data_IF_451038586224
#
_entry.id   IF_451038586224
#
_cell.length_a   1.000
_cell.length_b   1.000
_cell.length_c   1.000
_cell.angle_alpha   90.00
_cell.angle_beta   90.00
_cell.angle_gamma   90.00
#
_symmetry.space_group_name_H-M   'P 1'
#
loop_
_entity.id
_entity.type
_entity.pdbx_description
1 polymer ?
#
# COMPACT_ATOMS: atom_id res chain seq x y z
N UNK A 1 20.47 3.45 21.23
CA UNK A 1 18.98 2.24 20.66
C UNK A 1 18.79 3.10 19.49
N UNK A 2 18.93 2.58 18.29
CA UNK A 2 18.73 3.10 17.02
C UNK A 2 17.13 3.72 17.28
N UNK A 3 16.63 4.57 16.70
CA UNK A 3 15.06 5.32 16.35
C UNK A 3 14.92 4.82 14.82
N UNK A 4 13.64 4.12 15.16
CA UNK A 4 13.47 3.28 13.85
C UNK A 4 12.44 4.34 12.97
N UNK A 5 12.40 5.16 12.14
CA UNK A 5 11.34 5.93 11.45
C UNK A 5 11.40 6.03 9.62
N UNK A 6 11.25 4.21 9.12
CA UNK A 6 11.25 4.17 7.92
C UNK A 6 10.28 3.34 7.62
N UNK A 7 9.23 3.35 8.51
CA UNK A 7 7.84 2.43 8.42
C UNK A 7 6.92 2.27 6.97
N UNK A 8 7.19 3.74 6.66
CA UNK A 8 6.61 3.62 5.04
C UNK A 8 7.58 2.68 4.32
N UNK A 9 8.43 2.36 4.26
CA UNK A 9 9.04 1.23 3.09
C UNK A 9 8.83 -0.19 3.76
N UNK A 10 8.95 -0.20 4.69
CA UNK A 10 8.55 -1.85 5.86
C UNK A 10 8.30 -1.31 7.11
N UNK A 11 6.91 -2.06 8.21
CA UNK A 11 6.65 -1.57 9.44
C UNK A 11 8.21 -2.58 10.10
N UNK A 12 8.85 -2.24 11.59
CA UNK A 12 9.37 -2.70 12.10
C UNK A 12 9.27 -1.81 13.64
N UNK A 13 9.29 -2.87 14.59
CA UNK A 13 9.00 -4.58 14.49
C UNK A 13 7.88 -4.80 13.64
N UNK A 14 7.60 -6.00 13.46
CA UNK A 14 6.72 -6.86 12.72
C UNK A 14 5.62 -7.00 14.36
N UNK A 15 4.49 -6.96 13.84
CA UNK A 15 3.50 -7.43 14.77
C UNK A 15 3.95 -9.10 16.10
N UNK A 16 3.36 -8.75 16.98
CA UNK A 16 3.71 -9.95 17.67
C UNK A 16 2.84 -10.84 17.21
N UNK A 17 3.67 -12.48 17.42
CA UNK A 17 3.48 -13.32 16.87
C UNK A 17 3.52 -14.05 15.68
N UNK A 18 4.15 -12.82 14.49
CA UNK A 18 4.62 -12.99 12.90
C UNK A 18 5.48 -13.77 12.77
N UNK A 19 7.49 -13.75 13.69
CA UNK A 19 7.86 -14.89 13.43
C UNK A 19 7.52 -15.90 13.91
N UNK A 20 7.31 -15.99 14.97
CA UNK A 20 6.63 -17.60 15.58
C UNK A 20 5.95 -18.38 14.61
N UNK A 21 4.56 -17.35 14.09
CA UNK A 21 3.75 -17.92 13.22
C UNK A 21 4.41 -18.97 12.16
N UNK A 22 5.58 -17.63 11.05
CA UNK A 22 6.32 -18.47 10.44
C UNK A 22 6.91 -19.58 10.30
N UNK A 23 7.80 -19.45 11.55
CA UNK A 23 8.35 -20.73 12.29
C UNK A 23 7.74 -21.92 13.01
N UNK A 24 6.61 -22.16 12.90
CA UNK A 24 5.50 -23.05 13.58
C UNK A 24 5.14 -23.45 11.98
N UNK A 25 5.21 -22.81 11.04
CA UNK A 25 4.83 -23.44 9.65
C UNK A 25 6.11 -24.34 8.67
N UNK A 26 7.07 -23.68 9.34
CA UNK A 26 8.53 -24.47 8.54
C UNK A 26 8.66 -25.43 9.93
N UNK A 27 8.04 -25.89 10.38
CA UNK A 27 8.86 -26.59 11.63
C UNK A 27 8.23 -27.74 11.78
N UNK A 28 6.69 -27.62 11.68
CA UNK A 28 5.73 -28.46 12.51
C UNK A 28 4.40 -29.04 10.78
N UNK A 29 3.85 -27.61 10.08
CA UNK A 29 3.06 -27.62 8.99
C UNK A 29 3.31 -28.49 7.88
N UNK A 30 4.50 -27.46 7.29
CA UNK A 30 5.28 -28.18 6.06
C UNK A 30 4.49 -28.56 5.11
N UNK A 31 2.80 -28.09 5.01
CA UNK A 31 2.25 -28.80 3.77
C UNK A 31 1.93 -28.21 3.05
N UNK A 32 1.94 -28.46 1.51
CA UNK A 32 1.27 -27.46 0.72
C UNK A 32 -0.35 -27.81 0.38
N UNK A 33 -1.33 -26.40 0.07
CA UNK A 33 -2.15 -26.64 0.36
C UNK A 33 -3.18 -26.97 -1.23
N UNK A 34 -4.25 -26.98 -1.04
CA UNK A 34 -4.84 -27.52 -2.33
C UNK A 34 -4.76 -28.85 -3.59
N UNK A 35 -3.28 -29.69 -2.87
CA UNK A 35 -2.36 -30.97 -3.60
C UNK A 35 -2.83 -32.27 -2.08
N UNK A 36 -3.55 -31.87 -1.21
CA UNK A 36 -3.29 -33.25 -0.16
C UNK A 36 -4.48 -33.20 0.56
N UNK A 37 -4.75 -34.41 1.24
CA UNK A 37 -6.27 -34.29 2.40
C UNK A 37 -5.15 -34.54 3.67
N UNK A 38 -4.36 -34.87 3.99
CA UNK A 38 -3.76 -35.12 5.01
C UNK A 38 -4.07 -33.88 5.95
N UNK A 39 -3.88 -34.15 7.34
CA UNK A 39 -4.36 -33.39 8.38
C UNK A 39 -3.46 -31.76 8.55
N UNK A 40 -2.38 -31.86 8.13
CA UNK A 40 -1.18 -30.62 8.01
C UNK A 40 -1.84 -29.72 6.62
N UNK A 41 -1.89 -30.69 5.80
CA UNK A 41 -2.40 -29.56 4.56
C UNK A 41 -4.21 -28.85 4.55
N UNK A 42 -4.64 -29.61 5.32
CA UNK A 42 -6.27 -29.08 6.01
C UNK A 42 -5.82 -28.27 6.87
N UNK A 43 -5.19 -28.14 7.69
CA UNK A 43 -4.64 -27.48 8.82
C UNK A 43 -4.23 -25.71 7.95
N UNK A 44 -3.04 -26.17 6.71
CA UNK A 44 -2.72 -24.95 6.50
C UNK A 44 -3.87 -24.38 5.58
N UNK A 45 -4.61 -25.00 4.56
CA UNK A 45 -5.53 -24.59 4.32
C UNK A 45 -6.43 -23.35 5.13
N UNK A 46 -7.42 -24.43 6.40
CA UNK A 46 -7.66 -23.38 7.27
C UNK A 46 -7.41 -22.36 7.40
N UNK A 47 -5.96 -22.07 7.77
CA UNK A 47 -5.28 -20.64 8.28
C UNK A 47 -5.35 -19.67 6.87
N UNK A 48 -5.63 -20.26 5.59
CA UNK A 48 -5.30 -19.40 4.42
C UNK A 48 -6.97 -18.85 4.59
N UNK A 49 -8.11 -19.59 4.45
CA UNK A 49 -9.02 -19.36 4.61
C UNK A 49 -9.40 -17.94 5.82
N UNK A 50 -9.18 -18.67 6.98
CA UNK A 50 -9.35 -17.39 8.23
C UNK A 50 -8.63 -16.39 7.86
N UNK A 51 -7.09 -16.00 7.24
CA UNK A 51 -6.53 -15.10 6.91
C UNK A 51 -7.05 -13.98 5.68
N UNK A 52 -8.06 -14.66 4.84
CA UNK A 52 -9.04 -14.10 3.83
C UNK A 52 -9.97 -13.62 4.50
N UNK A 53 -10.70 -14.53 5.55
CA UNK A 53 -11.74 -13.66 6.48
C UNK A 53 -11.48 -12.56 7.25
N UNK A 54 -10.57 -12.69 7.54
CA UNK A 54 -9.58 -11.64 8.53
C UNK A 54 -9.43 -10.03 7.81
N UNK A 55 -9.08 -10.32 6.38
CA UNK A 55 -8.88 -9.00 5.23
C UNK A 55 -10.51 -9.06 4.98
N UNK A 56 -11.34 -9.71 4.83
CA UNK A 56 -12.77 -9.78 4.69
C UNK A 56 -13.32 -8.45 5.47
N UNK A 57 -13.30 -8.43 7.00
CA UNK A 57 -13.46 -8.44 8.33
C UNK A 57 -12.54 -6.57 7.81
N UNK A 58 -11.82 -6.68 7.88
CA UNK A 58 -10.25 -5.08 7.63
C UNK A 58 -11.35 -4.51 6.73
N UNK A 59 -11.79 -4.68 5.40
CA UNK A 59 -11.93 -3.79 4.86
C UNK A 59 -13.28 -4.01 4.42
N UNK A 60 -14.38 -4.31 5.07
CA UNK A 60 -15.62 -4.85 4.41
C UNK A 60 -15.93 -5.12 3.49
N UNK A 61 -15.25 -6.47 3.03
CA UNK A 61 -15.29 -7.19 1.90
C UNK A 61 -16.21 -8.49 2.22
N UNK A 62 -16.92 -9.12 1.08
CA UNK A 62 -18.45 -10.09 1.51
C UNK A 62 -17.76 -11.23 1.37
N UNK A 63 -16.74 -11.32 -0.11
CA UNK A 63 -16.12 -12.68 -0.32
C UNK A 63 -15.05 -13.18 0.16
N UNK A 64 -14.55 -14.19 0.63
CA UNK A 64 -13.09 -14.29 1.04
C UNK A 64 -12.33 -15.07 -0.33
N UNK A 65 -13.03 -15.76 -1.16
CA UNK A 65 -12.79 -15.98 -1.99
C UNK A 65 -12.29 -15.21 -3.38
N UNK A 66 -12.39 -14.10 -2.97
CA UNK A 66 -11.83 -12.79 -4.55
C UNK A 66 -11.13 -12.16 -3.41
N UNK A 67 -10.30 -12.67 -2.21
CA UNK A 67 -9.35 -12.32 -1.38
C UNK A 67 -8.08 -13.10 -2.41
N UNK A 68 -7.59 -12.17 -3.21
CA UNK A 68 -6.20 -13.08 -3.60
C UNK A 68 -4.43 -13.06 -3.11
N UNK A 69 -3.72 -13.74 -2.21
CA UNK A 69 -2.66 -13.56 -2.20
C UNK A 69 -1.33 -13.11 -3.40
N UNK A 70 -0.54 -12.51 -3.15
CA UNK A 70 0.46 -11.69 -4.23
C UNK A 70 1.65 -11.96 -3.56
N UNK A 71 2.50 -11.73 -4.44
CA UNK A 71 3.99 -12.12 -4.14
C UNK A 71 4.11 -10.49 -3.52
N UNK A 72 3.61 -9.39 -3.24
CA UNK A 72 3.20 -7.94 -3.16
C UNK A 72 2.41 -7.11 -3.68
N UNK A 73 2.76 -6.13 -3.59
CA UNK A 73 1.58 -4.73 -4.45
C UNK A 73 1.82 -4.96 -5.49
N UNK A 74 3.32 -4.55 -5.85
CA UNK A 74 3.47 -4.53 -7.41
C UNK A 74 3.08 -5.76 -8.07
N UNK A 75 3.59 -7.03 -7.43
CA UNK A 75 2.58 -7.87 -8.73
C UNK A 75 0.62 -7.79 -8.76
N UNK A 76 0.19 -7.20 -7.60
CA UNK A 76 -1.12 -6.90 -8.04
C UNK A 76 -1.84 -6.21 -8.31
N UNK A 77 -1.08 -5.20 -8.47
CA UNK A 77 -1.38 -3.66 -9.43
C UNK A 77 -0.45 -4.32 -11.12
N UNK A 78 0.21 -5.28 -11.23
CA UNK A 78 0.58 -5.28 -12.27
C UNK A 78 -0.78 -6.66 -13.07
N UNK A 79 -1.10 -7.32 -12.06
CA UNK A 79 -2.38 -8.36 -12.81
C UNK A 79 -3.55 -7.54 -12.87
N UNK A 80 -4.05 -6.42 -12.12
CA UNK A 80 -4.77 -5.39 -12.23
C UNK A 80 -4.82 -4.88 -13.82
N UNK A 81 -3.74 -4.08 -13.61
CA UNK A 81 -3.74 -3.05 -14.94
C UNK A 81 -3.37 -3.98 -16.12
N UNK A 82 -2.16 -4.86 -16.61
CA UNK A 82 -2.04 -5.63 -17.61
C UNK A 82 -3.16 -6.26 -18.12
N UNK A 83 -3.94 -7.16 -16.58
CA UNK A 83 -5.00 -7.82 -17.28
C UNK A 83 -6.28 -7.18 -17.66
N UNK A 84 -6.33 -6.16 -17.51
CA UNK A 84 -7.53 -5.44 -17.67
C UNK A 84 -7.61 -4.47 -18.48
N UNK A 85 -6.25 -3.62 -19.08
CA UNK A 85 -6.23 -2.58 -19.97
C UNK A 85 -5.69 -2.80 -21.30
N UNK A 86 -6.43 -2.46 -22.44
CA UNK A 86 -6.04 -3.02 -23.97
C UNK A 86 -5.77 -1.71 -24.17
N UNK A 87 -4.94 -1.45 -25.65
CA UNK A 87 -4.52 -0.85 -26.70
C UNK A 87 -6.10 0.08 -27.12
N UNK A 88 -6.25 1.39 -26.71
CA UNK A 88 -7.24 2.07 -26.54
C UNK A 88 -8.16 2.70 -25.58
N UNK A 89 -7.40 2.06 -24.56
CA UNK A 89 -7.84 2.28 -23.17
C UNK A 89 -7.37 3.94 -22.80
N UNK A 90 -8.37 4.16 -22.15
CA UNK A 90 -7.58 5.02 -21.17
C UNK A 90 -7.86 4.86 -19.80
N UNK A 91 -6.97 5.79 -18.63
CA UNK A 91 -6.95 5.55 -17.32
C UNK A 91 -6.66 6.54 -16.86
N UNK A 92 -6.97 6.80 -15.99
CA UNK A 92 -6.94 8.17 -14.57
C UNK A 92 -6.27 8.01 -13.05
N UNK A 93 -5.20 8.10 -13.24
CA UNK A 93 -4.13 8.17 -11.83
C UNK A 93 -3.75 9.53 -11.38
N UNK A 94 -3.23 9.75 -10.30
CA UNK A 94 -2.78 10.69 -9.55
C UNK A 94 -1.98 11.63 -10.07
N UNK A 95 -1.23 12.26 -9.71
CA UNK A 95 0.21 12.87 -10.05
C UNK A 95 0.92 13.01 -8.90
N UNK A 96 0.49 11.61 -7.92
CA UNK A 96 1.37 11.48 -6.26
C UNK A 96 1.63 10.40 -6.63
N UNK A 97 1.10 9.26 -7.80
CA UNK A 97 1.55 8.11 -7.62
C UNK A 97 2.82 7.14 -7.64
N UNK A 98 2.72 6.18 -7.04
CA UNK A 98 4.21 5.49 -6.47
C UNK A 98 4.44 4.67 -7.91
N UNK A 99 5.77 4.31 -8.00
CA UNK A 99 6.31 3.30 -9.24
C UNK A 99 5.64 2.13 -9.78
N UNK A 100 4.92 1.65 -8.41
CA UNK A 100 4.27 0.57 -8.44
C UNK A 100 2.86 0.55 -9.56
N UNK A 101 2.67 1.65 -9.40
CA UNK A 101 1.42 1.82 -10.67
C UNK A 101 1.75 2.58 -11.98
N UNK A 102 2.90 3.42 -11.60
CA UNK A 102 3.32 4.22 -12.92
C UNK A 102 3.98 3.10 -13.82
N UNK A 103 5.05 2.19 -13.87
CA UNK A 103 5.94 1.67 -14.69
C UNK A 103 4.98 0.67 -14.98
N UNK A 104 3.90 0.08 -14.77
CA UNK A 104 3.24 -0.65 -15.44
C UNK A 104 2.47 -0.17 -16.64
N UNK A 105 1.74 1.31 -16.16
CA UNK A 105 0.92 2.20 -17.18
C UNK A 105 2.13 3.02 -18.52
N UNK A 106 3.24 2.96 -18.27
CA UNK A 106 4.14 3.55 -19.26
C UNK A 106 4.65 2.37 -20.12
N UNK A 107 4.62 1.06 -19.51
CA UNK A 107 4.95 0.01 -20.51
C UNK A 107 3.15 0.11 -21.77
N UNK A 108 2.03 0.08 -20.68
CA UNK A 108 0.97 -0.20 -21.53
C UNK A 108 0.83 1.33 -22.31
N UNK A 109 1.33 1.85 -21.96
CA UNK A 109 1.27 3.31 -23.16
C UNK A 109 2.11 3.07 -24.42
N UNK A 110 2.98 2.58 -24.37
CA UNK A 110 3.73 1.93 -25.17
C UNK A 110 2.85 0.64 -26.24
N UNK A 111 1.44 0.41 -25.84
CA UNK A 111 1.05 -0.90 -26.26
C UNK A 111 -0.37 -0.53 -26.85
N UNK A 112 -0.55 1.25 -26.52
CA UNK A 112 -1.31 1.83 -26.50
C UNK A 112 -2.72 2.27 -25.79
N UNK A 113 -2.50 2.02 -24.45
CA UNK A 113 -2.94 2.47 -23.98
C UNK A 113 -2.78 4.15 -23.60
N UNK A 114 -3.90 5.03 -23.06
CA UNK A 114 -3.33 6.42 -22.59
C UNK A 114 -3.98 6.37 -20.94
N UNK A 115 -3.06 7.86 -20.36
CA UNK A 115 -3.33 7.60 -18.79
C UNK A 115 -3.26 9.04 -18.85
N UNK A 116 -4.39 9.63 -17.88
CA UNK A 116 -4.35 11.04 -17.57
C UNK A 116 -4.07 11.20 -15.74
N UNK A 117 -3.71 12.68 -15.51
CA UNK A 117 -3.03 12.52 -14.14
C UNK A 117 -4.01 13.77 -13.46
N UNK A 118 -5.14 13.58 -12.53
CA UNK A 118 -5.73 14.02 -11.57
C UNK A 118 -4.47 15.40 -10.63
N UNK A 119 -4.33 16.54 -11.04
CA UNK A 119 -3.31 17.20 -10.50
C UNK A 119 -3.39 17.36 -8.93
N UNK A 120 -2.15 17.76 -8.14
CA UNK A 120 -2.23 18.10 -6.63
C UNK A 120 -1.77 18.90 -7.19
N UNK A 121 -1.88 19.89 -5.78
CA UNK A 121 -0.94 20.78 -5.43
C UNK A 121 0.51 20.71 -4.95
N UNK A 122 0.92 22.04 -4.18
CA UNK A 122 2.56 21.62 -3.67
C UNK A 122 2.54 21.48 -2.39
N UNK A 123 1.27 21.43 -1.58
CA UNK A 123 0.92 20.52 -0.16
C UNK A 123 0.80 18.64 -0.81
N UNK A 124 0.69 18.03 -1.56
CA UNK A 124 0.22 17.35 -2.56
C UNK A 124 -0.96 16.63 -2.43
N UNK A 125 -2.60 17.72 -2.11
CA UNK A 125 -3.48 18.08 -2.01
C UNK A 125 -4.13 18.15 -3.48
N UNK A 126 -5.02 16.49 -3.50
CA UNK A 126 -5.75 16.58 -4.98
C UNK A 126 -7.27 16.96 -4.82
N UNK A 127 -8.34 17.48 -5.27
CA UNK A 127 -9.40 17.82 -5.22
C UNK A 127 -9.90 16.28 -6.37
N UNK A 128 -11.00 16.17 -5.98
CA UNK A 128 -11.92 15.13 -6.59
C UNK A 128 -12.67 15.44 -8.11
N UNK A 129 -13.34 16.91 -7.77
CA UNK A 129 -13.71 17.65 -8.63
C UNK A 129 -13.39 17.95 -10.05
N UNK A 130 -11.49 17.68 -9.82
CA UNK A 130 -10.25 17.61 -11.36
C UNK A 130 -10.07 16.49 -11.63
N UNK A 131 -10.85 15.32 -11.46
CA UNK A 131 -11.37 14.12 -12.23
C UNK A 131 -12.15 14.16 -13.48
N UNK A 132 -13.13 15.46 -13.20
CA UNK A 132 -14.43 15.33 -14.35
C UNK A 132 -13.90 15.62 -15.74
N UNK A 133 -12.73 16.88 -15.84
CA UNK A 133 -12.57 16.61 -17.38
C UNK A 133 -11.40 16.09 -17.79
N UNK A 134 -11.16 14.97 -17.03
CA UNK A 134 -9.97 13.79 -17.53
C UNK A 134 -10.93 12.84 -17.90
N UNK A 135 -12.22 12.85 -17.68
CA UNK A 135 -13.19 11.67 -18.34
C UNK A 135 -13.10 11.51 -19.68
N UNK A 136 -13.35 10.45 -20.59
CA UNK A 136 -13.26 10.45 -21.99
C UNK A 136 -14.03 9.27 -22.38
N UNK A 137 -14.66 9.46 -23.15
CA UNK A 137 -15.48 8.24 -24.03
C UNK A 137 -15.02 6.99 -23.71
N UNK A 138 -13.67 6.86 -23.85
CA UNK A 138 -12.68 5.83 -23.61
C UNK A 138 -12.08 5.08 -22.39
N UNK A 139 -12.76 6.33 -21.36
CA UNK A 139 -12.31 6.06 -20.06
C UNK A 139 -12.60 4.53 -19.23
N UNK A 140 -11.64 3.87 -18.97
CA UNK A 140 -12.13 2.34 -18.45
C UNK A 140 -11.71 2.18 -17.45
N UNK A 141 -11.04 2.96 -16.57
CA UNK A 141 -10.22 2.63 -14.92
C UNK A 141 -9.81 4.00 -14.45
N UNK A 142 -10.30 4.36 -13.14
CA UNK A 142 -9.04 5.03 -12.29
C UNK A 142 -9.06 4.26 -11.40
N UNK A 143 -7.42 4.62 -11.43
CA UNK A 143 -6.42 3.73 -10.13
C UNK A 143 -5.47 4.92 -9.44
N UNK A 144 -5.71 5.16 -8.41
CA UNK A 144 -4.88 5.98 -7.40
C UNK A 144 -4.68 5.59 -6.26
N UNK A 145 -3.47 5.79 -5.28
CA UNK A 145 -3.11 5.40 -4.64
C UNK A 145 -4.14 6.25 -3.26
N UNK A 146 -4.27 5.92 -2.34
CA UNK A 146 -5.07 6.35 -0.89
C UNK A 146 -4.16 7.39 -0.16
N UNK A 147 -2.81 7.16 0.11
CA UNK A 147 -2.13 8.07 0.37
C UNK A 147 -0.47 8.09 -0.12
N UNK A 148 0.27 9.24 -0.39
CA UNK A 148 0.96 9.59 -0.59
C UNK A 148 2.27 9.28 0.35
N UNK A 149 3.22 8.41 -0.21
CA UNK A 149 4.33 7.27 0.46
C UNK A 149 5.74 8.30 0.50
N UNK A 150 5.24 9.59 -0.16
CA UNK A 150 6.20 11.05 -0.04
C UNK A 150 6.25 12.00 1.25
N UNK A 151 4.85 12.13 1.36
CA UNK A 151 4.90 12.90 1.85
C UNK A 151 3.16 13.00 2.81
N UNK A 152 3.13 11.34 2.60
CA UNK A 152 1.37 11.26 3.84
C UNK A 152 0.50 11.97 3.59
N UNK A 153 0.32 12.97 2.34
CA UNK A 153 -1.70 13.66 2.17
C UNK A 153 -2.04 11.98 1.12
N UNK A 154 -3.43 12.41 1.81
CA UNK A 154 -4.66 11.78 1.57
C UNK A 154 -5.58 11.96 0.59
N UNK A 155 -5.45 11.02 -1.05
CA UNK A 155 -6.37 11.92 -1.78
C UNK A 155 -7.80 11.42 -1.41
N UNK A 156 -8.64 12.41 -2.17
CA UNK A 156 -9.89 12.49 -2.08
C UNK A 156 -10.43 10.82 -1.94
N UNK A 157 -10.72 9.92 -1.89
CA UNK A 157 -10.65 8.67 -2.38
C UNK A 157 -12.62 8.28 -2.13
N UNK A 158 -13.12 9.06 -1.57
CA UNK A 158 -14.38 8.96 -1.17
C UNK A 158 -15.11 9.81 -2.29
N UNK A 159 -14.79 11.02 -2.33
CA UNK A 159 -15.64 11.58 -3.38
C UNK A 159 -14.85 10.67 -5.19
N UNK A 160 -13.86 10.56 -5.17
CA UNK A 160 -13.78 9.73 -6.37
C UNK A 160 -14.18 8.70 -6.93
N UNK A 161 -14.42 7.97 -5.81
CA UNK A 161 -15.17 6.51 -5.51
C UNK A 161 -16.49 6.87 -6.26
N UNK A 162 -17.36 7.99 -5.79
CA UNK A 162 -18.77 8.91 -5.73
C UNK A 162 -18.72 8.82 -7.07
N UNK A 163 -17.88 9.50 -7.66
CA UNK A 163 -18.07 10.07 -9.02
C UNK A 163 -17.47 8.64 -10.39
N UNK A 164 -16.82 7.41 -9.77
CA UNK A 164 -16.82 6.02 -10.16
C UNK A 164 -17.68 5.78 -10.46
N UNK A 165 -18.64 5.20 -9.35
CA UNK A 165 -19.42 4.67 -9.18
C UNK A 165 -21.06 5.32 -10.31
N UNK A 166 -21.23 6.77 -9.93
CA UNK A 166 -22.34 7.37 -10.89
C UNK A 166 -21.58 7.14 -12.64
N UNK A 167 -20.45 7.21 -12.59
CA UNK A 167 -20.39 6.85 -14.36
C UNK A 167 -19.94 5.58 -14.80
N UNK A 168 -20.25 4.69 -13.73
CA UNK A 168 -20.14 3.39 -13.93
C UNK A 168 -18.59 2.90 -14.49
N UNK A 169 -17.41 3.72 -14.09
CA UNK A 169 -16.21 3.25 -14.39
C UNK A 169 -15.30 2.76 -13.01
N UNK A 170 -14.53 1.47 -13.57
CA UNK A 170 -13.84 0.95 -12.10
C UNK A 170 -12.91 1.72 -11.25
N UNK A 171 -12.93 1.50 -9.71
CA UNK A 171 -12.01 1.87 -9.23
C UNK A 171 -11.03 1.32 -8.53
N UNK A 172 -10.04 1.62 -8.46
CA UNK A 172 -9.00 0.61 -7.77
C UNK A 172 -8.02 1.44 -6.48
N UNK A 173 -7.73 0.54 -5.86
CA UNK A 173 -7.29 1.54 -5.02
C UNK A 173 -6.30 1.52 -4.64
N UNK A 174 -5.03 1.68 -4.81
CA UNK A 174 -3.20 1.28 -3.93
C UNK A 174 -3.41 1.15 -2.29
N UNK A 175 -3.57 1.02 -1.85
CA UNK A 175 -3.58 0.98 -0.03
C UNK A 175 -1.95 0.49 0.82
N UNK A 176 -1.14 0.86 -0.29
CA UNK A 176 0.04 1.05 0.39
C UNK A 176 0.46 1.48 1.68
N UNK A 177 0.26 2.81 1.72
CA UNK A 177 0.36 3.64 3.00
C UNK A 177 -0.64 3.88 3.99
N UNK A 178 -1.99 3.31 3.79
CA UNK A 178 -3.04 2.83 4.93
C UNK A 178 -3.36 1.54 5.21
N UNK A 179 -3.44 0.46 4.55
CA UNK A 179 -3.89 -0.34 4.55
C UNK A 179 -3.47 -0.86 6.27
N UNK A 180 -4.55 -1.38 7.32
CA UNK A 180 -4.03 -1.85 8.63
C UNK A 180 -4.08 -0.59 9.81
N UNK A 181 -3.52 0.64 9.17
CA UNK A 181 -3.72 1.46 10.15
C UNK A 181 -4.51 3.40 9.80
N UNK A 182 -5.20 2.79 8.34
CA UNK A 182 -6.55 4.24 8.07
C UNK A 182 -7.48 3.18 8.10
N UNK A 183 -8.39 3.48 7.99
CA UNK A 183 -10.24 2.91 7.62
C UNK A 183 -10.04 2.86 6.48
N UNK A 184 -10.61 1.76 6.10
CA UNK A 184 -10.88 1.61 4.56
C UNK A 184 -11.88 0.74 4.47
N UNK A 185 -13.12 1.06 3.97
CA UNK A 185 -14.52 0.42 3.52
C UNK A 185 -14.82 0.10 2.14
N UNK A 186 -14.54 -1.12 1.73
CA UNK A 186 -14.46 -1.43 0.07
C UNK A 186 -15.66 -1.23 -0.66
N UNK A 187 -16.89 -0.85 -0.20
CA UNK A 187 -18.15 -0.71 -0.53
C UNK A 187 -18.52 0.67 -0.26
N UNK A 188 -18.10 1.48 0.94
CA UNK A 188 -18.35 2.77 0.84
C UNK A 188 -17.49 3.59 0.38
N UNK A 189 -16.59 2.97 -0.18
CA UNK A 189 -15.32 3.56 -1.32
C UNK A 189 -16.00 3.25 -3.07
N UNK A 190 -16.64 2.45 -3.04
CA UNK A 190 -17.33 1.79 -4.56
C UNK A 190 -16.08 1.32 -5.17
N UNK A 191 -15.00 0.89 -4.21
CA UNK A 191 -14.15 -0.13 -4.66
C UNK A 191 -14.19 -1.50 -6.02
N UNK A 192 -13.81 -1.74 -7.27
CA UNK A 192 -13.80 -2.94 -7.94
C UNK A 192 -12.27 -3.61 -7.20
N UNK A 193 -12.04 -3.16 -7.07
CA UNK A 193 -10.19 -3.82 -6.47
C UNK A 193 -9.43 -2.82 -5.64
N UNK A 194 -8.90 -3.52 -4.47
CA UNK A 194 -7.88 -2.59 -3.47
C UNK A 194 -6.77 -3.49 -3.87
N UNK A 195 -5.33 -3.06 -3.45
CA UNK A 195 -4.09 -3.59 -3.35
C UNK A 195 -3.50 -3.75 -2.01
N UNK A 196 -2.92 -3.97 -1.86
CA UNK A 196 -1.94 -4.09 -0.12
C UNK A 196 -0.72 -4.57 -0.12
N UNK A 197 0.70 -4.38 0.50
CA UNK A 197 1.66 -5.18 0.86
C UNK A 197 1.27 -5.55 2.24
N UNK A 198 1.54 -6.80 2.00
CA UNK A 198 1.85 -7.20 4.05
C UNK A 198 2.47 -6.76 4.76
N UNK A 199 3.32 -6.07 4.04
CA UNK A 199 4.90 -5.96 4.97
C UNK A 199 5.25 -4.65 5.52
N UNK A 200 3.96 -3.52 5.17
CA UNK A 200 3.54 -2.35 5.59
C UNK A 200 3.05 -1.83 6.98
N UNK A 201 1.59 -1.18 6.88
CA UNK A 201 0.70 -0.80 7.72
C UNK A 201 -0.27 -2.67 8.06
N UNK A 202 -0.21 -3.33 6.98
CA UNK A 202 -0.72 -5.02 7.70
C UNK A 202 0.18 -5.59 8.53
N UNK A 203 1.05 -5.07 8.50
CA UNK A 203 2.77 -5.89 10.23
C UNK A 203 2.85 -6.91 9.83
N UNK A 204 2.73 -7.50 8.81
CA UNK A 204 3.03 -8.83 8.55
C UNK A 204 4.61 -8.91 7.47
N UNK A 205 5.10 -10.15 7.06
CA UNK A 205 6.31 -10.24 6.55
C UNK A 205 6.05 -10.05 5.08
N UNK A 206 7.32 -9.67 4.41
CA UNK A 206 7.87 -9.26 3.29
C UNK A 206 7.54 -10.52 2.91
N UNK A 207 7.49 -10.57 1.08
CA UNK A 207 6.73 -11.43 0.26
C UNK A 207 5.73 -11.84 -0.13
N UNK A 208 4.88 -11.33 0.89
CA UNK A 208 2.84 -11.86 0.71
C UNK A 208 2.43 -10.01 0.40
N UNK A 209 1.53 -9.78 -0.34
CA UNK A 209 0.56 -9.11 -0.48
C UNK A 209 -0.57 -9.42 -0.93
N UNK A 210 -1.70 -8.53 -0.64
CA UNK A 210 -3.14 -8.77 -0.79
C UNK A 210 -3.67 -7.92 -2.02
N UNK A 211 -4.68 -8.85 -2.70
CA UNK A 211 -5.49 -7.88 -4.08
C UNK A 211 -7.06 -8.33 -3.56
N UNK A 212 -7.82 -7.68 -3.05
CA UNK A 212 -9.57 -7.97 -3.17
C UNK A 212 -10.27 -7.04 -4.99
N UNK A 213 -10.99 -8.55 -4.82
CA UNK A 213 -11.81 -7.75 -5.89
C UNK A 213 -13.07 -8.09 -5.94
N UNK A 214 -14.15 -7.31 -6.66
CA UNK A 214 -15.49 -7.55 -6.73
C UNK A 214 -15.48 -8.59 -7.83
N UNK A 215 -16.91 -9.15 -7.64
CA UNK A 215 -17.23 -10.37 -8.81
C UNK A 215 -17.02 -9.82 -10.58
N UNK A 216 -17.72 -8.81 -10.70
CA UNK A 216 -18.00 -8.23 -12.08
C UNK A 216 -16.55 -7.66 -12.32
N UNK A 217 -15.90 -6.94 -11.99
CA UNK A 217 -14.26 -6.61 -12.24
C UNK A 217 -13.49 -7.51 -11.95
N UNK A 218 -13.55 -9.07 -11.56
CA UNK A 218 -12.64 -9.89 -11.20
C UNK A 218 -13.03 -11.44 -12.63
N UNK A 219 -14.07 -11.01 -13.13
CA UNK A 219 -14.42 -11.91 -14.75
C UNK A 219 -13.82 -11.20 -15.83
N UNK A 220 -13.45 -9.64 -15.60
CA UNK A 220 -13.27 -9.13 -16.66
C UNK A 220 -11.42 -8.67 -16.60
N UNK A 221 -10.82 -9.27 -15.99
CA UNK A 221 -9.66 -9.18 -15.74
C UNK A 221 -8.58 -10.81 -16.12
N UNK A 222 -8.24 -10.44 -17.01
CA UNK A 222 -7.30 -11.72 -17.52
C UNK A 222 -6.31 -11.76 -16.67
N UNK A 223 -5.94 -13.37 -16.11
CA UNK A 223 -4.93 -13.19 -15.54
C UNK A 223 -3.19 -13.07 -16.08
N UNK A 224 -2.42 -12.46 -15.49
CA UNK A 224 -1.42 -12.38 -15.78
C UNK A 224 -0.27 -13.77 -15.90
N UNK A 225 -0.57 -14.31 -15.10
CA UNK A 225 0.31 -15.59 -14.83
C UNK A 225 -0.90 -16.66 -14.69
N UNK A 226 0.13 -17.67 -15.71
CA UNK A 226 -1.33 -19.24 -15.71
C UNK A 226 0.28 -20.15 -15.87
N UNK A 227 -0.71 -21.17 -14.36
CA UNK A 227 0.22 -22.28 -14.10
C UNK A 227 -1.03 -23.10 -13.65
N UNK A 228 -0.05 -24.26 -12.83
CA UNK A 228 -0.95 -24.99 -11.78
C UNK A 228 -1.39 -24.62 -10.76
N UNK A 229 -2.65 -24.71 -10.24
CA UNK A 229 -3.46 -24.17 -9.13
C UNK A 229 -3.83 -25.34 -8.05
N UNK A 230 -3.50 -26.80 -8.47
CA UNK A 230 -3.74 -27.97 -7.84
C UNK A 230 -4.93 -28.20 -7.57
N UNK A 231 -6.14 -27.71 -8.23
CA UNK A 231 -7.48 -27.91 -8.73
C UNK A 231 -7.81 -28.20 -10.16
N UNK A 232 -8.99 -28.69 -10.84
CA UNK A 232 -8.83 -28.63 -12.20
C UNK A 232 -7.88 -29.42 -12.99
N UNK A 233 -7.65 -30.21 -12.54
CA UNK A 233 -6.01 -31.16 -12.98
C UNK A 233 -6.50 -32.16 -14.08
N UNK A 234 -7.46 -31.95 -14.22
CA UNK A 234 -7.87 -32.66 -15.52
C UNK A 234 -8.35 -31.71 -17.21
N UNK A 235 -7.91 -30.64 -17.04
CA UNK A 235 -7.71 -29.11 -18.18
C UNK A 235 -6.01 -28.83 -17.87
N UNK A 236 -6.23 -28.42 -19.12
CA UNK A 236 -4.71 -27.58 -19.56
C UNK A 236 -5.50 -26.10 -19.38
N UNK A 237 -6.56 -25.94 -19.05
CA UNK A 237 -6.91 -24.56 -18.87
C UNK A 237 -6.82 -24.07 -17.30
N UNK A 238 -7.08 -22.95 -17.55
CA UNK A 238 -6.85 -22.07 -16.02
C UNK A 238 -8.67 -22.49 -15.50
N UNK A 239 -8.62 -22.39 -14.34
CA UNK A 239 -10.00 -22.83 -13.52
C UNK A 239 -10.31 -21.12 -13.72
N UNK A 240 -12.04 -21.56 -13.79
CA UNK A 240 -12.88 -20.22 -14.26
C UNK A 240 -13.28 -19.60 -12.89
N UNK A 241 -13.00 -20.77 -11.91
CA UNK A 241 -13.34 -19.83 -10.16
C UNK A 241 -11.99 -19.51 -8.79
N UNK A 242 -12.55 -17.86 -8.45
CA UNK A 242 -11.80 -17.83 -7.36
C UNK A 242 -11.64 -18.51 -6.21
N UNK A 243 -10.23 -18.52 -5.58
CA UNK A 243 -9.47 -17.71 -5.79
C UNK A 243 -7.95 -18.58 -7.32
N UNK A 244 -8.19 -19.53 -7.37
CA UNK A 244 -7.72 -20.62 -8.44
C UNK A 244 -7.10 -19.80 -9.33
N UNK A 245 -7.95 -18.79 -10.03
CA UNK A 245 -8.04 -18.26 -11.35
C UNK A 245 -6.34 -16.62 -11.10
N UNK A 246 -6.43 -16.32 -10.55
CA UNK A 246 -5.17 -15.92 -9.86
C UNK A 246 -4.13 -16.10 -8.93
N UNK A 247 -4.15 -17.63 -8.54
CA UNK A 247 -2.99 -17.82 -7.61
C UNK A 247 -2.50 -18.89 -8.11
N UNK A 248 -2.20 -18.94 -9.44
CA UNK A 248 -0.91 -20.10 -10.16
C UNK A 248 -0.14 -20.28 -9.56
N UNK A 249 0.94 -21.52 -9.10
CA UNK A 249 2.03 -21.71 -8.83
C UNK A 249 1.96 -22.21 -7.04
N UNK A 250 2.74 -22.65 -6.51
CA UNK A 250 2.83 -22.36 -5.27
C UNK A 250 3.03 -21.43 -4.05
N UNK A 251 2.22 -20.99 -3.68
CA UNK A 251 1.80 -19.90 -2.79
C UNK A 251 3.16 -19.56 -1.55
N UNK A 252 3.34 -18.48 -1.21
CA UNK A 252 4.31 -17.99 0.00
C UNK A 252 3.29 -18.36 1.10
N UNK A 253 3.03 -19.91 1.59
CA UNK A 253 2.57 -20.10 2.97
C UNK A 253 2.89 -19.99 4.00
N UNK A 254 3.87 -19.47 4.58
CA UNK A 254 4.78 -18.96 5.73
C UNK A 254 4.46 -17.80 5.84
N UNK A 255 4.52 -16.95 4.72
CA UNK A 255 3.74 -15.50 4.51
C UNK A 255 2.63 -14.97 5.19
N UNK A 256 1.50 -16.26 4.77
CA UNK A 256 0.32 -16.07 4.66
C UNK A 256 0.25 -16.52 6.34
N UNK A 257 1.09 -17.56 6.98
CA UNK A 257 0.75 -17.63 8.71
C UNK A 257 1.22 -16.24 9.16
N UNK A 258 2.43 -15.65 8.75
CA UNK A 258 2.72 -14.38 9.43
C UNK A 258 1.63 -13.63 9.01
N UNK A 259 1.77 -13.40 7.98
CA UNK A 259 0.36 -12.18 8.09
C UNK A 259 -1.24 -12.62 8.81
N UNK A 260 -1.35 -13.93 8.80
CA UNK A 260 -2.73 -14.11 9.73
C UNK A 260 -2.54 -13.91 11.12
N UNK A 261 -0.89 -13.76 11.30
CA UNK A 261 -1.12 -13.32 13.04
C UNK A 261 -1.04 -11.87 13.01
N UNK A 262 -0.48 -11.25 11.88
CA UNK A 262 -0.54 -10.19 11.65
C UNK A 262 -1.96 -9.13 12.34
N UNK A 263 -2.67 -9.45 11.28
CA UNK A 263 -3.92 -9.13 10.88
C UNK A 263 -5.03 -9.50 12.12
N UNK A 264 -4.53 -10.49 13.03
CA UNK A 264 -4.96 -11.14 14.09
C UNK A 264 -4.89 -9.66 15.23
N UNK A 265 -3.30 -9.34 15.36
CA UNK A 265 -3.19 -8.32 15.75
C UNK A 265 -4.09 -7.07 15.75
N UNK A 266 -4.07 -6.75 14.50
CA UNK A 266 -4.90 -5.57 14.12
C UNK A 266 -6.20 -5.72 14.44
N UNK A 267 -6.94 -6.49 14.47
CA UNK A 267 -8.33 -6.85 14.36
C UNK A 267 -8.58 -6.48 16.02
N UNK A 268 -7.62 -7.60 16.92
CA UNK A 268 -7.85 -6.94 18.41
C UNK A 268 -7.76 -5.44 18.78
N UNK A 269 -6.95 -4.88 18.29
CA UNK A 269 -6.85 -3.63 18.52
C UNK A 269 -7.71 -2.77 17.90
N UNK A 270 -8.13 -3.10 17.05
CA UNK A 270 -8.85 -1.89 15.89
C UNK A 270 -7.86 -0.92 14.93
N UNK A 271 -8.17 -1.09 13.90
CA UNK A 271 -7.00 0.38 12.93
C UNK A 271 -7.41 1.62 13.52
N UNK A 272 -8.73 2.00 14.39
CA UNK A 272 -8.56 3.08 14.88
C UNK A 272 -7.43 3.74 16.22
N UNK A 273 -7.23 2.73 16.99
CA UNK A 273 -6.09 2.25 17.90
C UNK A 273 -4.75 3.10 17.16
N UNK A 274 -4.40 2.48 15.71
CA UNK A 274 -3.47 2.57 15.56
C UNK A 274 -3.43 4.06 14.40
N UNK A 275 -4.26 4.52 13.99
CA UNK A 275 -4.68 5.53 13.52
C UNK A 275 -4.19 6.87 14.36
N UNK A 276 -5.32 6.64 15.93
CA UNK A 276 -5.06 7.52 17.05
C UNK A 276 -3.46 7.80 17.22
N UNK A 277 -3.00 6.83 17.45
CA UNK A 277 -1.48 6.65 17.88
C UNK A 277 -0.29 7.61 16.50
N UNK A 278 -0.69 7.00 15.32
CA UNK A 278 0.30 7.90 14.25
C UNK A 278 -0.35 8.87 14.68
N UNK A 279 -1.46 9.56 14.59
CA UNK A 279 -1.81 11.12 14.38
C UNK A 279 -1.21 11.92 15.55
N UNK A 280 -1.01 10.98 16.63
CA UNK A 280 -0.72 12.18 17.98
C UNK A 280 0.72 12.23 18.09
N UNK A 281 1.38 11.14 17.44
CA UNK A 281 2.90 11.24 17.06
C UNK A 281 3.42 11.63 15.89
N UNK A 282 2.34 12.30 14.98
CA UNK A 282 2.66 12.96 13.57
C UNK A 282 1.83 14.25 13.89
N UNK A 283 1.29 14.37 14.77
CA UNK A 283 0.98 16.28 15.26
C UNK A 283 2.24 16.84 16.01
N UNK A 284 2.94 15.81 17.22
CA UNK A 284 4.08 16.11 18.13
C UNK A 284 5.10 16.45 17.20
N UNK A 285 5.45 16.37 15.84
CA UNK A 285 6.77 15.68 14.82
C UNK A 285 6.45 17.04 13.94
N UNK A 286 5.22 17.51 13.61
CA UNK A 286 4.88 19.06 12.82
C UNK A 286 5.18 19.76 13.74
N UNK A 287 4.44 20.03 15.07
CA UNK A 287 4.56 20.95 15.91
C UNK A 287 6.24 21.06 16.17
N UNK A 288 7.02 20.24 16.55
CA UNK A 288 8.52 20.42 16.95
C UNK A 288 9.01 20.70 15.90
N UNK A 289 8.74 20.56 14.11
CA UNK A 289 9.63 21.34 13.28
C UNK A 289 9.06 22.38 12.79
N UNK A 290 7.72 23.57 13.86
CA UNK A 290 8.17 24.62 13.53
C UNK A 290 9.14 25.95 13.60
N UNK A 291 10.03 25.54 14.27
CA UNK A 291 10.96 26.26 15.08
C UNK A 291 12.39 25.83 14.89
N UNK A 292 12.48 24.72 13.16
CA UNK A 292 13.35 24.13 13.04
C UNK A 292 13.61 25.25 11.65
N UNK A 293 14.76 25.42 10.87
CA UNK A 293 14.88 25.93 9.67
C UNK A 293 14.91 25.02 8.36
N UNK A 294 13.72 23.81 8.40
CA UNK A 294 13.78 23.14 7.06
C UNK A 294 12.32 23.32 6.78
N UNK A 295 12.10 22.69 5.44
CA UNK A 295 10.94 22.47 4.51
C UNK A 295 10.53 21.39 5.01
N UNK A 296 8.85 21.70 5.08
CA UNK A 296 7.93 20.60 5.19
C UNK A 296 7.57 20.14 3.73
N UNK A 297 7.86 19.51 3.37
CA UNK A 297 7.01 19.00 1.82
C UNK A 297 5.53 18.30 1.79
N UNK A 298 4.11 19.21 1.73
CA UNK A 298 3.30 18.21 2.09
C UNK A 298 2.41 19.42 3.42
N UNK A 299 1.11 18.68 3.63
CA UNK A 299 0.55 19.52 4.37
C UNK A 299 0.71 19.08 5.91
N UNK A 300 0.53 20.31 6.42
CA UNK A 300 0.19 20.06 7.72
C UNK A 300 -1.46 19.94 8.55
N UNK A 301 -2.10 20.05 7.77
CA UNK A 301 -3.44 19.55 7.78
C UNK A 301 -3.45 18.27 8.38
N UNK A 302 -3.76 17.75 9.72
CA UNK A 302 -3.92 16.43 10.17
C UNK A 302 -5.25 15.90 9.45
N UNK A 303 -6.52 15.92 9.32
CA UNK A 303 -7.84 15.42 8.62
C UNK A 303 -6.98 15.46 7.13
N UNK A 304 -6.05 15.19 6.59
CA UNK A 304 -5.46 15.37 5.35
C UNK A 304 -4.36 14.20 4.64
N UNK A 305 -3.93 14.12 5.94
CA UNK A 305 -2.56 13.40 5.89
C UNK A 305 -2.19 11.69 7.15
N UNK A 306 -1.41 11.19 6.71
CA UNK A 306 -1.05 9.99 7.59
C UNK A 306 0.70 10.33 8.06
N UNK A 307 0.96 9.62 8.50
CA UNK A 307 2.17 9.40 9.96
C UNK A 307 3.44 9.11 8.80
N UNK A 308 3.18 10.17 7.31
CA UNK A 308 4.76 9.55 6.28
C UNK A 308 5.15 11.54 6.34
N UNK A 309 5.93 11.93 7.03
CA UNK A 309 6.71 13.49 6.68
C UNK A 309 7.58 13.24 6.07
N UNK A 310 8.09 14.54 5.28
CA UNK A 310 8.91 14.82 4.16
C UNK A 310 9.43 16.22 4.46
N UNK A 311 10.70 16.03 5.04
CA UNK A 311 11.57 17.35 5.34
C UNK A 311 12.90 17.32 4.55
N UNK A 312 12.94 18.79 4.07
CA UNK A 312 14.00 19.22 2.84
C UNK A 312 14.81 20.24 3.74
N UNK A 313 15.83 19.30 3.55
CA UNK A 313 17.12 20.56 4.45
C UNK A 313 17.16 21.73 3.54
N UNK A 314 16.70 22.56 3.75
CA UNK A 314 16.90 24.13 3.19
C UNK A 314 18.36 24.41 3.44
N UNK A 315 19.28 24.44 2.00
CA UNK A 315 20.66 25.00 1.95
C UNK A 315 21.71 24.04 2.22
N UNK A 316 21.26 22.32 2.47
CA UNK A 316 22.10 21.26 3.02
C UNK A 316 21.83 20.37 1.49
N UNK A 317 22.68 19.19 1.77
CA UNK A 317 22.45 17.88 0.94
C UNK A 317 21.61 17.07 1.69
N UNK A 318 19.89 16.92 1.11
CA UNK A 318 19.24 15.62 1.89
C UNK A 318 20.10 14.30 1.76
N UNK A 319 20.63 14.02 1.20
CA UNK A 319 21.46 12.68 1.28
C UNK A 319 22.51 13.11 2.19
N UNK A 320 23.15 14.25 2.63
CA UNK A 320 23.86 14.04 3.14
C UNK A 320 23.38 14.74 4.96
N UNK A 321 22.34 15.32 5.16
CA UNK A 321 21.40 14.90 5.91
C UNK A 321 21.05 14.00 6.54
N UNK A 322 20.44 12.97 5.36
CA UNK A 322 19.90 11.66 5.79
C UNK A 322 21.55 10.50 6.66
N UNK A 323 22.70 10.89 6.04
CA UNK A 323 23.89 10.00 6.44
C UNK A 323 23.61 10.71 7.80
N UNK A 324 24.22 11.97 8.25
CA UNK A 324 24.15 12.39 9.40
C UNK A 324 23.47 12.09 10.37
N UNK A 325 21.58 11.84 10.29
CA UNK A 325 20.92 11.61 11.14
C UNK A 325 21.08 9.79 11.55
N UNK A 326 21.62 8.97 10.83
CA UNK A 326 21.88 7.43 10.86
C UNK A 326 23.06 7.53 11.31
N UNK A 327 23.79 8.25 11.51
CA UNK A 327 25.25 8.84 12.64
C UNK A 327 24.73 8.96 13.82
N UNK A 328 23.49 9.53 14.24
CA UNK A 328 22.75 9.90 15.21
C UNK A 328 22.18 8.50 16.03
N UNK A 329 22.17 7.85 14.98
CA UNK A 329 21.08 6.65 15.38
C UNK A 329 19.45 6.45 14.65
N UNK A 330 19.42 7.37 14.22
CA UNK A 330 17.67 7.82 13.03
C UNK A 330 17.84 7.21 12.08
N UNK A 331 17.36 6.62 12.05
CA UNK A 331 16.50 5.46 10.27
C UNK A 331 15.87 6.17 9.88
N UNK A 332 16.33 6.70 8.57
CA UNK A 332 15.09 7.22 7.89
C UNK A 332 15.78 7.05 6.25
N UNK A 333 14.73 7.40 5.28
CA UNK A 333 14.87 7.56 4.29
C UNK A 333 15.41 8.01 3.29
N UNK A 334 16.15 8.80 2.39
CA UNK A 334 16.44 9.57 1.51
C UNK A 334 16.18 9.48 0.17
N UNK A 335 16.12 10.74 -0.78
CA UNK A 335 15.66 10.49 -1.70
C UNK A 335 14.11 10.44 -2.40
N UNK A 336 14.07 10.08 -3.87
CA UNK A 336 12.61 9.93 -4.49
C UNK A 336 11.74 9.08 -3.98
N UNK A 337 11.94 8.16 -3.16
CA UNK A 337 11.05 7.28 -2.73
C UNK A 337 9.91 6.64 -3.96
N UNK A 338 10.81 6.22 -4.91
CA UNK A 338 9.76 5.59 -6.19
C UNK A 338 8.73 6.50 -6.51
N UNK A 339 8.63 7.47 -6.80
CA UNK A 339 7.60 8.82 -6.71
C UNK A 339 7.86 9.66 -7.37
N UNK A 340 9.04 9.51 -8.59
CA UNK A 340 8.96 11.30 -9.05
C UNK A 340 8.12 12.14 -9.88
N UNK A 341 6.93 11.50 -9.72
CA UNK A 341 5.68 12.30 -10.22
C UNK A 341 5.39 13.44 -9.19
N UNK A 342 5.39 12.81 -7.58
CA UNK A 342 5.50 13.31 -6.87
C UNK A 342 5.97 14.48 -6.57
N UNK A 343 7.27 13.92 -6.14
CA UNK A 343 7.95 15.38 -6.16
C UNK A 343 7.93 16.52 -7.19
N UNK A 344 7.92 15.89 -8.73
CA UNK A 344 7.90 17.17 -9.62
C UNK A 344 6.44 18.11 -8.95
N UNK A 345 5.27 17.13 -8.29
CA UNK A 345 4.26 18.06 -7.94
C UNK A 345 4.62 19.38 -6.82
N UNK A 346 5.28 18.54 -5.95
CA UNK A 346 5.71 19.01 -4.58
C UNK A 346 6.61 19.78 -4.73
N UNK A 347 7.75 20.03 -5.80
CA UNK A 347 9.00 20.97 -6.16
C UNK A 347 9.88 20.35 -5.27
N UNK A 348 10.02 19.26 -5.05
CA UNK A 348 11.55 18.73 -4.66
C UNK A 348 12.21 17.54 -5.13
N UNK A 349 11.88 17.77 -6.70
CA UNK A 349 12.61 17.10 -7.45
C UNK A 349 13.74 18.22 -8.46
N UNK A 350 14.70 17.52 -8.37
CA UNK A 350 15.11 16.09 -8.74
C UNK A 350 15.85 15.74 -7.12
N UNK A 351 16.21 16.50 -6.11
CA UNK A 351 17.10 15.82 -5.17
C UNK A 351 16.22 15.02 -4.29
N UNK A 352 14.59 15.23 -4.17
CA UNK A 352 14.14 14.20 -3.09
C UNK A 352 14.33 15.07 -1.81
N UNK A 353 13.69 14.04 -1.10
CA UNK A 353 13.84 14.86 0.51
C UNK A 353 13.82 13.43 1.52
N UNK A 354 14.37 14.10 2.53
CA UNK A 354 14.32 12.70 4.18
C UNK A 354 12.82 12.80 4.37
N UNK A 355 12.94 11.22 4.30
CA UNK A 355 11.27 11.12 4.72
C UNK A 355 11.36 10.46 5.82
N UNK A 356 10.42 10.76 7.07
CA UNK A 356 10.30 10.02 8.46
C UNK A 356 9.22 9.35 8.41
N UNK A 357 9.10 8.42 8.60
CA UNK A 357 7.83 7.37 8.69
C UNK A 357 7.54 6.50 9.81
N UNK A 358 6.22 7.36 10.75
CA UNK A 358 6.41 6.97 11.82
C UNK A 358 5.66 5.30 11.55
N UNK A 359 5.63 4.28 12.75
CA UNK A 359 4.77 3.27 12.87
C UNK A 359 4.01 2.93 14.55
N UNK A 360 3.67 1.23 14.80
CA UNK A 360 2.69 1.62 15.59
C UNK A 360 3.42 1.22 16.60
N UNK A 361 4.72 1.16 16.64
CA UNK A 361 5.81 1.00 17.81
C UNK A 361 6.54 2.44 18.23
N UNK A 362 6.22 3.09 17.38
CA UNK A 362 7.11 4.34 17.54
C UNK A 362 6.37 5.41 18.92
N UNK A 363 7.75 6.17 19.18
CA UNK A 363 7.48 6.28 20.66
C UNK A 363 7.25 8.00 20.33
N UNK A 364 6.79 8.58 21.65
CA UNK A 364 6.79 10.15 21.76
C UNK A 364 7.98 10.55 22.08
N UNK A 365 9.30 9.89 22.90
CA UNK A 365 10.44 9.53 22.87
C UNK A 365 11.94 9.70 21.70
N UNK A 366 11.12 8.83 20.13
CA UNK A 366 11.59 8.66 19.29
C UNK A 366 11.48 10.12 18.07
N UNK A 367 10.50 10.71 18.67
CA UNK A 367 9.74 11.84 17.66
C UNK A 367 10.60 12.76 18.52
N UNK A 368 10.71 13.12 19.63
CA UNK A 368 11.73 14.39 20.02
C UNK A 368 13.16 14.06 19.63
N UNK A 369 13.74 12.84 19.97
CA UNK A 369 14.99 12.56 19.25
C UNK A 369 15.41 12.79 18.17
N UNK A 370 14.24 12.86 17.45
CA UNK A 370 14.24 12.84 15.90
C UNK A 370 14.47 14.22 15.92
N UNK A 371 13.49 14.64 16.28
CA UNK A 371 13.31 16.92 16.25
C UNK A 371 14.93 17.35 16.69
N UNK A 372 15.45 16.74 17.95
CA UNK A 372 16.77 17.05 18.39
C UNK A 372 17.96 16.70 17.10
N UNK A 373 17.63 15.71 16.46
CA UNK A 373 18.57 15.70 15.52
C UNK A 373 18.97 16.69 14.22
N UNK A 374 16.88 16.47 13.83
CA UNK A 374 16.88 17.59 12.84
C UNK A 374 17.56 18.54 12.61
N UNK A 375 17.33 19.47 14.56
CA UNK A 375 17.92 20.67 14.78
C UNK A 375 19.14 20.89 14.61
N UNK A 376 20.12 19.40 15.01
CA UNK A 376 21.59 19.91 15.09
C UNK A 376 21.80 19.89 13.40
N UNK A 377 21.30 19.30 12.71
CA UNK A 377 22.10 19.37 11.68
C UNK A 377 21.74 21.07 10.28
N UNK A 378 20.14 21.03 10.77
CA UNK A 378 19.38 22.57 10.23
C UNK A 378 20.17 23.57 10.66
N UNK A 379 21.43 23.55 11.56
CA UNK A 379 21.93 25.26 12.46
C UNK A 379 22.79 25.35 10.77
#
# INVERSE_FOLDING_TARGET
>A
MSIYLDNGATSYPKAPGVGEAMLDYVNNVGANVNRSTYATASTAAMILLDTREQLCRLFNFDDPTHVIFTPGMTAGLNMLLKGYLKAGDHVIVSSMEHNAMMRPLIQLEKEGVEFSRIPADRDGIARAEDILPLIRPNTKLVAVMHASNVCGSLLPVKEIGAICRERNIPFILDAAQTAGHYPIDFKELGLSALCAPGHKGLLGPQGIGVMLMDHEFAKSVEPLIAGGTGSASDSEELPPYMPDRFESGTMNIPGVYGLNAALTYILEKGVDHFRAHEEKLTQRFLDGLKDIPVRLAGTEDMAKRVGVIAVDFTGHDNAEAAFALEQMGILTRCGLHCAPSAHKTLGTFPQGVVRFSLGYASTEADVDGALEAIRSIAR
#
